data_IF_007809663692
#
_entry.id   IF_007809663692
#
_cell.length_a   1.000
_cell.length_b   1.000
_cell.length_c   1.000
_cell.angle_alpha   90.00
_cell.angle_beta   90.00
_cell.angle_gamma   90.00
#
_symmetry.space_group_name_H-M   'P 1'
#
loop_
_entity.id
_entity.type
_entity.pdbx_description
1 polymer ?
#
# COMPACT_ATOMS: atom_id res chain seq x y z
N UNK A 1 -0.24 19.92 -14.32
CA UNK A 1 1.10 20.22 -13.23
C UNK A 1 2.00 19.07 -13.25
N UNK A 2 3.47 18.95 -13.88
CA UNK A 2 4.03 18.45 -14.25
C UNK A 2 5.14 17.89 -13.10
N UNK A 3 4.89 18.48 -11.26
CA UNK A 3 6.14 18.78 -10.91
C UNK A 3 5.31 17.65 -9.53
N UNK A 4 4.41 16.97 -9.63
CA UNK A 4 4.47 15.85 -8.30
C UNK A 4 4.67 14.52 -8.53
N UNK A 5 4.97 14.15 -10.71
CA UNK A 5 5.38 13.24 -10.93
C UNK A 5 6.57 12.74 -10.91
N UNK A 6 7.81 13.38 -10.54
CA UNK A 6 8.97 13.42 -9.98
C UNK A 6 9.40 12.80 -8.63
N UNK A 7 8.42 13.13 -7.77
CA UNK A 7 8.65 13.14 -6.25
C UNK A 7 8.30 11.14 -5.93
N UNK A 8 7.23 10.52 -6.56
CA UNK A 8 6.99 9.29 -6.06
C UNK A 8 7.56 8.37 -7.15
N UNK A 9 8.28 8.47 -7.93
CA UNK A 9 9.71 7.97 -8.93
C UNK A 9 10.80 8.04 -8.12
N UNK A 10 11.32 9.31 -7.25
CA UNK A 10 12.65 9.01 -6.66
C UNK A 10 12.41 8.45 -4.98
N UNK A 11 11.64 8.54 -4.62
CA UNK A 11 10.48 7.57 -3.34
C UNK A 11 10.85 6.19 -3.65
N UNK A 12 10.61 6.14 -5.03
CA UNK A 12 10.78 4.43 -5.17
C UNK A 12 12.19 3.91 -5.98
N UNK A 13 12.94 4.70 -6.37
CA UNK A 13 14.67 4.26 -6.41
C UNK A 13 15.09 4.53 -5.62
N UNK A 14 14.90 5.16 -4.79
CA UNK A 14 15.12 5.45 -3.29
C UNK A 14 14.79 3.69 -2.30
N UNK A 15 13.94 3.99 -2.12
CA UNK A 15 13.40 2.59 -1.57
C UNK A 15 13.99 1.37 -2.58
N UNK A 16 14.24 1.19 -3.64
CA UNK A 16 14.68 -0.31 -4.29
C UNK A 16 16.45 0.05 -4.26
N UNK A 17 17.31 1.15 -3.19
CA UNK A 17 18.56 1.00 -3.08
C UNK A 17 18.70 0.31 -2.12
N UNK A 18 17.83 0.49 -0.70
CA UNK A 18 17.53 0.20 0.64
C UNK A 18 17.59 -1.73 0.68
N UNK A 19 18.45 -1.65 1.49
CA UNK A 19 18.80 -2.78 1.93
C UNK A 19 17.38 -3.76 2.71
N UNK A 20 17.36 -5.17 2.26
CA UNK A 20 15.66 -5.41 2.63
C UNK A 20 15.57 -5.37 4.21
N UNK A 21 17.02 -6.05 4.71
CA UNK A 21 16.79 -6.36 5.86
C UNK A 21 17.15 -5.08 7.29
N UNK A 22 16.85 -4.19 6.36
CA UNK A 22 16.67 -1.93 6.94
C UNK A 22 15.34 -1.88 6.45
N UNK A 23 14.49 -2.36 5.80
CA UNK A 23 13.10 -1.96 5.59
C UNK A 23 11.76 -1.80 6.84
N UNK A 24 11.68 -1.28 7.36
CA UNK A 24 10.44 -1.11 8.53
C UNK A 24 9.22 -0.74 7.96
N UNK A 25 8.39 -0.68 8.46
CA UNK A 25 6.67 -0.68 8.31
C UNK A 25 6.71 0.60 7.79
N UNK A 26 7.17 1.49 8.62
CA UNK A 26 7.05 3.12 8.08
C UNK A 26 7.81 3.41 6.47
N UNK A 27 8.81 2.53 6.23
CA UNK A 27 9.78 2.53 4.69
C UNK A 27 8.00 2.66 3.74
N UNK A 28 7.99 1.02 4.16
CA UNK A 28 6.52 0.85 3.21
C UNK A 28 5.17 2.20 2.62
N UNK A 29 5.33 2.14 4.01
CA UNK A 29 4.04 3.13 3.98
C UNK A 29 4.07 4.80 3.50
N UNK A 30 5.85 4.83 3.65
CA UNK A 30 6.17 5.94 2.74
C UNK A 30 5.90 6.22 1.95
N UNK A 31 6.82 5.16 1.23
CA UNK A 31 6.69 5.09 -0.30
C UNK A 31 5.31 4.75 -1.24
N UNK A 32 4.20 3.85 -0.42
CA UNK A 32 2.88 3.92 -0.57
C UNK A 32 2.21 5.03 -0.67
N UNK A 33 2.47 5.80 -0.03
CA UNK A 33 1.98 7.27 0.09
C UNK A 33 2.51 8.05 -1.44
N UNK A 34 3.88 8.03 -1.63
CA UNK A 34 4.53 8.78 -2.32
C UNK A 34 4.17 8.03 -3.87
N UNK A 35 3.54 7.03 -3.86
CA UNK A 35 3.09 6.42 -5.11
C UNK A 35 1.71 6.83 -5.24
N UNK A 36 0.58 7.09 -4.18
CA UNK A 36 -0.84 7.69 -4.15
C UNK A 36 -0.61 8.48 -4.92
N UNK A 37 0.28 10.01 -4.11
CA UNK A 37 -0.16 11.48 -4.46
C UNK A 37 0.54 11.48 -6.39
N UNK A 38 1.06 10.53 -6.40
CA UNK A 38 1.88 10.68 -7.90
C UNK A 38 1.04 9.81 -9.19
N UNK A 39 -0.01 9.00 -8.35
CA UNK A 39 -0.74 8.68 -9.25
C UNK A 39 0.05 7.22 -10.04
N UNK A 40 1.28 6.55 -9.10
CA UNK A 40 1.50 5.37 -9.56
C UNK A 40 1.06 4.08 -9.16
N UNK A 41 0.16 3.90 -9.47
CA UNK A 41 -1.03 2.90 -8.82
C UNK A 41 -0.12 1.30 -9.05
N UNK A 42 0.15 1.16 -9.96
CA UNK A 42 0.95 0.09 -10.74
C UNK A 42 1.95 -0.67 -9.70
N UNK A 43 2.65 0.74 -9.62
CA UNK A 43 4.35 0.48 -8.60
C UNK A 43 3.57 0.20 -7.18
N UNK A 44 2.63 0.97 -6.83
CA UNK A 44 2.08 0.98 -5.37
C UNK A 44 1.67 -0.76 -4.88
N UNK A 45 1.49 -1.40 -6.17
CA UNK A 45 0.80 -2.76 -6.43
C UNK A 45 1.73 -3.77 -5.86
N UNK A 46 2.75 -3.27 -6.56
CA UNK A 46 4.25 -4.05 -7.07
C UNK A 46 4.72 -4.08 -5.49
N UNK A 47 4.87 -3.35 -4.68
CA UNK A 47 5.34 -2.63 -3.59
C UNK A 47 4.73 -3.23 -2.60
N UNK A 48 3.32 -3.27 -2.64
CA UNK A 48 2.30 -3.83 -1.58
C UNK A 48 2.39 -5.29 -1.57
N UNK A 49 2.59 -6.03 -2.89
CA UNK A 49 2.81 -7.63 -2.90
C UNK A 49 4.19 -8.01 -1.79
N UNK A 50 5.06 -7.51 -2.26
CA UNK A 50 6.22 -7.96 -1.42
C UNK A 50 6.04 -8.20 -0.16
N UNK A 51 5.06 -7.01 0.45
CA UNK A 51 5.00 -7.27 1.74
C UNK A 51 4.34 -8.60 2.61
N UNK A 52 5.41 -9.38 3.34
CA UNK A 52 4.80 -10.58 3.78
C UNK A 52 3.74 -9.92 4.92
N UNK A 53 3.94 -9.64 5.69
CA UNK A 53 3.43 -9.42 7.01
C UNK A 53 2.63 -8.01 7.19
N UNK A 54 1.75 -7.60 6.51
CA UNK A 54 0.98 -6.68 5.82
C UNK A 54 0.27 -6.41 7.59
N UNK A 55 0.44 -5.40 7.74
CA UNK A 55 -0.63 -4.64 9.05
C UNK A 55 -1.66 -3.84 8.63
N UNK A 56 -2.77 -3.61 9.38
CA UNK A 56 -3.42 -3.04 9.55
C UNK A 56 -3.17 -1.83 8.76
N UNK A 57 -1.74 -0.41 9.16
CA UNK A 57 -1.56 0.39 8.73
C UNK A 57 -1.08 0.57 7.29
N UNK A 58 -0.49 -0.80 7.05
CA UNK A 58 -0.29 -1.11 5.45
C UNK A 58 -1.51 -1.57 4.69
N UNK A 59 -2.62 -2.39 5.08
CA UNK A 59 -3.92 -2.23 4.38
C UNK A 59 -4.34 -0.21 4.30
N UNK A 60 -4.80 0.08 5.21
CA UNK A 60 -5.55 1.55 5.16
C UNK A 60 -4.46 2.27 4.36
N UNK A 61 -3.11 2.25 4.28
CA UNK A 61 -3.24 2.65 3.25
C UNK A 61 -2.48 2.63 1.73
N UNK A 62 -2.89 0.91 1.47
CA UNK A 62 -3.11 0.65 0.58
C UNK A 62 -4.69 0.88 -0.09
N UNK A 63 -5.42 0.83 0.91
CA UNK A 63 -6.79 1.62 0.41
C UNK A 63 -6.98 2.85 0.09
N UNK A 64 -6.15 3.35 1.04
CA UNK A 64 -6.48 5.00 0.73
C UNK A 64 -5.74 5.56 -1.05
N UNK A 65 -4.89 4.62 -0.91
CA UNK A 65 -4.05 4.74 -2.23
C UNK A 65 -5.20 4.66 -3.85
N UNK A 66 -5.83 3.44 -3.93
CA UNK A 66 -6.73 2.73 -4.78
C UNK A 66 -7.65 3.75 -4.49
N UNK A 67 -8.31 4.30 -3.33
CA UNK A 67 -9.29 5.25 -3.37
C UNK A 67 -9.39 6.63 -3.89
N UNK A 68 -8.42 6.98 -3.61
CA UNK A 68 -7.81 7.77 -4.35
C UNK A 68 -7.24 8.38 -5.74
N UNK A 69 -7.00 6.67 -6.56
CA UNK A 69 -7.33 6.80 -7.98
C UNK A 69 -8.77 6.50 -8.43
N UNK A 70 -9.83 6.02 -7.77
CA UNK A 70 -11.07 5.95 -8.39
C UNK A 70 -11.26 4.75 -8.22
N UNK A 71 -10.28 3.45 -7.66
CA UNK A 71 -10.59 2.29 -8.09
C UNK A 71 -11.16 1.81 -6.99
N UNK A 72 -12.72 1.89 -6.71
CA UNK A 72 -13.25 2.06 -5.59
C UNK A 72 -13.35 0.08 -5.76
N UNK A 73 -13.81 -0.09 -6.60
CA UNK A 73 -14.30 -2.26 -6.28
C UNK A 73 -12.69 -2.54 -5.89
N UNK A 74 -11.13 -2.27 -5.87
CA UNK A 74 -10.39 -2.68 -5.70
C UNK A 74 -10.54 -2.20 -4.44
N UNK A 75 -10.44 -1.07 -4.10
CA UNK A 75 -10.13 -1.42 -2.36
C UNK A 75 -11.26 -1.64 -1.72
N UNK A 76 -12.60 -1.98 -1.93
CA UNK A 76 -13.53 -2.75 -1.28
C UNK A 76 -13.10 -3.97 -0.81
N UNK A 77 -12.56 -4.79 -2.23
CA UNK A 77 -12.10 -6.09 -2.11
C UNK A 77 -11.17 -6.27 -1.32
N UNK A 78 -10.36 -5.27 -0.75
CA UNK A 78 -9.16 -5.46 0.19
C UNK A 78 -9.55 -5.11 1.52
N UNK A 79 -10.52 -4.04 1.48
CA UNK A 79 -11.31 -3.95 3.08
C UNK A 79 -11.92 -5.81 3.71
N UNK A 80 -12.42 -6.30 2.32
CA UNK A 80 -13.37 -7.70 2.83
C UNK A 80 -12.30 -8.28 2.81
N UNK A 81 -11.03 -8.28 2.09
CA UNK A 81 -10.36 -9.52 3.12
C UNK A 81 -9.74 -9.17 4.26
N UNK A 82 -8.88 -7.82 4.26
CA UNK A 82 -8.60 -7.73 5.79
C UNK A 82 -9.90 -7.90 6.75
N UNK A 83 -11.02 -7.39 6.30
CA UNK A 83 -11.97 -7.85 7.94
C UNK A 83 -12.51 -9.26 7.55
N UNK A 84 -12.42 -10.02 6.87
CA UNK A 84 -12.21 -11.70 6.59
C UNK A 84 -11.61 -12.31 7.60
N UNK A 85 -10.15 -12.01 7.64
CA UNK A 85 -8.92 -12.70 8.20
C UNK A 85 -9.00 -12.19 10.01
N UNK A 86 -9.38 -10.88 9.97
CA UNK A 86 -9.42 -9.77 11.59
C UNK A 86 -11.22 -9.94 11.89
N UNK A 87 -11.64 -10.80 11.66
CA UNK A 87 -13.00 -10.86 12.02
C UNK A 87 -13.13 -12.39 12.77
N UNK A 88 -13.53 -12.30 14.57
CA UNK A 88 -13.21 -13.38 15.17
C UNK A 88 -14.47 -14.53 14.74
N UNK A 89 -13.59 -15.48 14.32
CA UNK A 89 -14.48 -17.19 13.96
C UNK A 89 -15.83 -16.90 14.75
N UNK A 90 -16.70 -17.18 13.82
CA UNK A 90 -18.16 -17.24 14.51
C UNK A 90 -17.67 -18.56 15.42
N UNK A 91 -17.82 -18.34 16.81
CA UNK A 91 -17.64 -19.60 17.59
C UNK A 91 -19.30 -20.26 17.05
N UNK A 92 -18.41 -21.44 16.71
CA UNK A 92 -19.38 -22.66 16.23
C UNK A 92 -20.98 -22.27 17.78
N UNK A 93 -22.34 -22.15 17.79
CA UNK A 93 -22.92 -22.42 18.45
C UNK A 93 -23.72 -23.80 17.94
#
# INVERSE_FOLDING_TARGET
>A
SYGLNGVGIQAIELFNQMPRELILEETYVCVLNACSHSGLIDQARSIFSTITNKTEKIYTTMVDCLSRSFLFDEAQKLIDHFEYYHSPSPTML
#
